data_IF_293818551310
#
_entry.id   IF_293818551310
#
_cell.length_a   1.000
_cell.length_b   1.000
_cell.length_c   1.000
_cell.angle_alpha   90.00
_cell.angle_beta   90.00
_cell.angle_gamma   90.00
#
_symmetry.space_group_name_H-M   'P 1'
#
loop_
_entity.id
_entity.type
_entity.pdbx_description
1 polymer ?
#
# COMPACT_ATOMS: atom_id res chain seq x y z
N UNK A 1 32.74 2.58 -63.76
CA UNK A 1 33.87 3.15 -63.94
C UNK A 1 34.58 4.70 -63.94
N UNK A 2 34.24 5.60 -62.98
CA UNK A 2 34.71 6.69 -62.76
C UNK A 2 35.02 6.88 -60.94
N UNK A 3 35.77 7.88 -61.39
CA UNK A 3 36.63 7.99 -59.64
C UNK A 3 36.83 9.15 -59.30
N UNK A 4 36.87 9.62 -58.26
CA UNK A 4 37.30 10.74 -57.57
C UNK A 4 36.67 11.94 -57.44
N UNK A 5 36.33 12.93 -56.04
CA UNK A 5 37.34 13.15 -54.92
C UNK A 5 36.58 14.17 -53.67
N UNK A 6 37.24 14.40 -52.97
CA UNK A 6 37.38 14.13 -51.17
C UNK A 6 36.38 15.56 -50.97
N UNK A 7 36.52 15.42 -49.58
CA UNK A 7 35.72 16.32 -48.76
C UNK A 7 36.74 17.67 -48.14
N UNK A 8 36.08 18.60 -47.79
CA UNK A 8 36.38 19.07 -46.34
C UNK A 8 35.67 19.47 -45.09
N UNK A 9 36.85 18.64 -44.37
CA UNK A 9 35.94 18.88 -42.92
C UNK A 9 35.79 20.15 -42.18
N UNK A 10 34.67 20.88 -41.87
CA UNK A 10 34.85 21.38 -40.51
C UNK A 10 34.81 20.83 -39.03
N UNK A 11 35.88 21.46 -38.13
CA UNK A 11 35.81 20.42 -37.35
C UNK A 11 36.06 22.17 -36.00
N UNK A 12 34.94 22.49 -34.99
CA UNK A 12 35.18 23.11 -34.00
C UNK A 12 34.71 22.52 -32.56
N UNK A 13 35.48 21.95 -31.85
CA UNK A 13 35.67 21.20 -30.35
C UNK A 13 35.80 23.11 -29.32
N UNK A 14 35.84 22.86 -28.59
CA UNK A 14 35.06 23.19 -27.66
C UNK A 14 35.24 24.71 -26.58
N UNK A 15 34.07 25.42 -25.47
CA UNK A 15 35.03 26.31 -24.92
C UNK A 15 33.84 25.89 -23.68
N UNK A 16 34.98 25.21 -22.95
CA UNK A 16 35.07 25.17 -21.04
C UNK A 16 35.52 26.67 -20.80
N UNK A 17 34.62 27.49 -20.34
CA UNK A 17 35.31 29.09 -19.16
C UNK A 17 34.78 28.25 -17.78
N UNK A 18 35.99 28.32 -17.45
CA UNK A 18 36.07 27.90 -15.58
C UNK A 18 36.13 30.02 -15.10
N UNK A 19 34.88 30.06 -14.15
CA UNK A 19 35.59 30.83 -13.23
C UNK A 19 35.22 30.69 -11.99
N UNK A 20 36.07 30.69 -10.75
CA UNK A 20 36.32 30.65 -9.79
C UNK A 20 35.82 32.13 -9.31
N UNK A 21 35.21 31.43 -8.37
CA UNK A 21 34.78 32.67 -6.97
C UNK A 21 33.75 32.14 -5.81
N UNK A 22 34.83 32.32 -4.87
CA UNK A 22 34.14 32.79 -3.25
C UNK A 22 33.55 31.55 -2.56
N UNK A 23 34.42 31.47 -1.64
CA UNK A 23 34.57 31.35 -0.02
C UNK A 23 33.34 31.98 0.25
N UNK A 24 32.68 30.54 1.63
CA UNK A 24 32.71 30.89 3.17
C UNK A 24 31.52 32.02 3.84
N UNK A 25 30.20 31.96 3.80
CA UNK A 25 29.34 32.05 4.93
C UNK A 25 28.69 31.19 5.61
N UNK A 26 29.48 30.79 6.91
CA UNK A 26 28.68 29.93 8.11
C UNK A 26 28.21 31.01 8.47
N UNK A 27 26.59 30.87 8.66
CA UNK A 27 26.56 31.85 9.88
C UNK A 27 25.79 30.60 10.67
N UNK A 28 26.46 30.68 11.84
CA UNK A 28 26.11 29.41 12.93
C UNK A 28 24.83 30.55 13.85
N UNK A 29 24.06 29.52 13.68
CA UNK A 29 22.95 29.75 14.48
C UNK A 29 22.91 29.04 15.21
N UNK A 30 23.20 30.42 16.79
CA UNK A 30 22.88 29.92 18.16
C UNK A 30 21.72 30.34 18.74
N UNK A 31 21.00 29.26 19.23
CA UNK A 31 19.47 29.21 19.93
C UNK A 31 19.78 29.02 21.32
N UNK A 32 20.39 29.84 22.24
CA UNK A 32 20.31 29.74 23.97
C UNK A 32 19.07 29.80 23.86
N UNK A 33 18.24 28.84 25.69
CA UNK A 33 16.87 29.38 25.61
C UNK A 33 17.18 29.89 27.42
N UNK A 34 16.33 30.91 27.33
CA UNK A 34 15.66 32.09 28.29
C UNK A 34 14.83 31.32 28.85
N UNK A 35 15.22 31.14 30.61
CA UNK A 35 14.34 30.80 31.23
C UNK A 35 13.67 32.32 31.95
N UNK A 36 12.19 32.41 32.19
CA UNK A 36 11.71 33.37 32.85
C UNK A 36 10.32 32.68 33.92
N UNK A 37 10.88 32.74 35.50
CA UNK A 37 10.23 32.04 36.34
C UNK A 37 9.82 33.25 36.67
N UNK A 38 7.85 33.53 37.19
CA UNK A 38 7.22 34.27 38.03
C UNK A 38 6.26 33.38 38.75
N UNK A 39 6.44 33.27 39.93
CA UNK A 39 5.86 32.90 41.22
C UNK A 39 4.15 33.53 41.57
N UNK A 40 3.63 32.57 41.65
CA UNK A 40 2.41 32.42 42.64
C UNK A 40 1.69 33.39 43.22
N UNK A 41 0.01 33.88 42.65
CA UNK A 41 -0.79 34.24 43.86
C UNK A 41 -2.18 33.49 43.58
N UNK A 42 -2.77 32.75 44.96
CA UNK A 42 -3.51 32.15 44.93
C UNK A 42 -5.04 32.96 44.82
N UNK A 43 -5.96 32.82 44.34
CA UNK A 43 -7.39 32.97 44.49
C UNK A 43 -8.09 31.49 44.38
N UNK A 44 -8.88 30.88 45.53
CA UNK A 44 -9.86 29.85 45.32
C UNK A 44 -11.19 30.83 45.09
N UNK A 45 -12.59 30.54 44.31
CA UNK A 45 -13.65 29.32 44.80
C UNK A 45 -13.89 28.68 43.78
N UNK A 46 -15.02 27.97 43.52
CA UNK A 46 -16.01 27.48 45.03
C UNK A 46 -15.88 25.44 44.31
N UNK A 47 -16.46 25.22 44.92
CA UNK A 47 -17.12 23.57 45.55
C UNK A 47 -18.23 22.80 44.58
N UNK A 48 -17.81 22.03 43.61
CA UNK A 48 -18.48 21.47 43.01
C UNK A 48 -18.48 20.03 42.50
N UNK A 49 -18.99 18.92 43.65
CA UNK A 49 -19.09 17.83 43.75
C UNK A 49 -18.74 17.10 41.81
N UNK A 50 -17.69 16.67 41.69
CA UNK A 50 -17.46 16.00 40.62
C UNK A 50 -17.19 14.66 40.82
N UNK A 51 -18.15 13.83 40.58
CA UNK A 51 -18.15 12.27 40.36
C UNK A 51 -17.09 11.60 39.39
N UNK A 52 -16.18 10.95 40.21
CA UNK A 52 -14.97 10.52 39.55
C UNK A 52 -15.67 9.24 39.19
N UNK A 53 -16.08 8.90 37.81
CA UNK A 53 -15.61 7.82 37.22
C UNK A 53 -14.63 6.88 36.42
N UNK A 54 -13.97 6.34 37.62
CA UNK A 54 -12.78 5.39 36.81
C UNK A 54 -13.32 5.33 35.45
N UNK A 55 -12.32 5.50 34.35
CA UNK A 55 -12.73 5.10 33.16
C UNK A 55 -12.20 3.66 32.96
N UNK A 56 -12.14 2.40 33.57
CA UNK A 56 -11.35 1.52 33.34
C UNK A 56 -10.81 1.56 32.02
N UNK A 57 -9.70 1.15 30.68
CA UNK A 57 -9.65 0.78 30.15
C UNK A 57 -10.02 -0.61 29.10
N UNK A 58 -10.85 0.27 27.95
CA UNK A 58 -11.50 -0.60 27.21
C UNK A 58 -10.86 -1.49 26.93
N UNK A 59 -11.32 -3.32 27.27
CA UNK A 59 -9.97 -4.22 26.27
C UNK A 59 -10.18 -3.84 25.22
N UNK A 60 -9.52 -4.01 24.27
CA UNK A 60 -9.58 -4.47 22.95
C UNK A 60 -10.35 -6.06 22.55
N UNK A 61 -11.39 -5.33 21.57
CA UNK A 61 -12.20 -6.12 20.74
C UNK A 61 -11.36 -7.41 20.57
N UNK A 62 -11.09 -8.90 20.64
CA UNK A 62 -10.66 -9.55 20.39
C UNK A 62 -12.00 -10.15 19.64
N UNK A 63 -11.81 -10.21 18.07
CA UNK A 63 -13.69 -11.01 17.67
C UNK A 63 -13.43 -11.69 17.38
N UNK A 64 -14.01 -12.16 18.42
CA UNK A 64 -14.96 -13.49 18.22
C UNK A 64 -15.80 -13.89 17.18
N UNK A 65 -15.11 -14.71 16.54
CA UNK A 65 -15.75 -15.95 15.39
C UNK A 65 -15.86 -17.33 16.28
N UNK A 66 -17.36 -17.18 15.91
CA UNK A 66 -17.99 -18.68 16.27
C UNK A 66 -18.34 -19.67 14.96
N UNK A 67 -17.78 -20.63 14.79
CA UNK A 67 -17.71 -21.61 13.82
C UNK A 67 -17.71 -22.41 13.83
N UNK A 68 -19.31 -23.18 14.08
CA UNK A 68 -19.70 -24.52 14.30
C UNK A 68 -18.78 -25.41 12.88
N UNK A 69 -18.53 -26.27 13.48
CA UNK A 69 -17.46 -27.66 12.71
C UNK A 69 -18.34 -28.49 11.28
N UNK A 70 -18.55 -27.25 10.23
CA UNK A 70 -18.85 -27.55 9.31
C UNK A 70 -17.69 -27.44 8.58
N UNK A 71 -17.26 -28.68 7.51
CA UNK A 71 -15.98 -29.23 6.47
C UNK A 71 -15.91 -28.63 5.20
N UNK A 72 -16.43 -27.39 5.53
CA UNK A 72 -16.61 -26.55 4.46
C UNK A 72 -14.59 -25.68 4.58
N UNK A 73 -14.10 -26.01 3.60
CA UNK A 73 -12.81 -25.86 3.41
C UNK A 73 -12.64 -24.40 3.08
N UNK A 74 -13.40 -23.47 2.61
CA UNK A 74 -13.84 -22.45 2.12
C UNK A 74 -14.84 -21.41 2.94
N UNK A 75 -14.72 -20.44 3.28
CA UNK A 75 -15.61 -19.47 3.37
C UNK A 75 -15.04 -18.09 3.39
N UNK A 76 -15.87 -17.00 2.98
CA UNK A 76 -16.37 -15.75 2.89
C UNK A 76 -15.75 -14.96 4.33
N UNK A 77 -14.86 -14.39 4.28
CA UNK A 77 -14.96 -13.01 5.46
C UNK A 77 -16.42 -12.43 5.69
N UNK A 78 -16.71 -11.90 7.00
CA UNK A 78 -18.10 -11.64 7.32
C UNK A 78 -18.27 -10.23 6.95
N UNK A 79 -17.06 -9.78 7.32
CA UNK A 79 -17.40 -8.08 6.78
C UNK A 79 -16.75 -7.86 5.55
N UNK A 80 -15.70 -8.65 4.65
CA UNK A 80 -15.29 -8.48 3.14
C UNK A 80 -15.73 -9.50 2.47
N UNK A 81 -17.56 -9.53 2.15
CA UNK A 81 -17.27 -10.61 1.54
C UNK A 81 -16.96 -11.00 -0.03
N UNK A 82 -16.22 -10.22 -0.23
CA UNK A 82 -14.87 -10.61 -1.78
C UNK A 82 -13.64 -11.07 -1.51
N UNK A 83 -13.62 -11.14 -0.07
CA UNK A 83 -12.16 -12.05 0.81
C UNK A 83 -12.86 -13.44 0.90
N UNK A 84 -11.60 -14.30 0.67
CA UNK A 84 -11.91 -15.77 0.83
C UNK A 84 -10.89 -16.54 1.07
N UNK A 85 -10.87 -17.52 2.58
CA UNK A 85 -10.28 -18.10 3.56
C UNK A 85 -10.00 -19.89 3.00
N UNK A 86 -9.33 -19.93 2.37
CA UNK A 86 -9.16 -21.45 1.89
C UNK A 86 -8.32 -22.30 3.15
N UNK A 87 -9.01 -23.21 3.55
CA UNK A 87 -8.06 -23.81 4.65
C UNK A 87 -6.86 -24.76 3.56
N UNK A 88 -6.17 -25.06 4.27
CA UNK A 88 -4.84 -26.19 4.04
C UNK A 88 -4.14 -27.02 4.97
N UNK A 89 -4.10 -28.18 5.18
CA UNK A 89 -3.68 -28.94 5.78
C UNK A 89 -1.85 -29.03 5.68
N UNK A 90 -0.74 -29.38 6.79
CA UNK A 90 0.21 -29.07 6.30
C UNK A 90 0.52 -30.79 5.64
N UNK A 91 1.90 -30.33 4.68
CA UNK A 91 2.67 -29.47 4.40
C UNK A 91 2.13 -28.38 3.71
N UNK A 92 2.13 -26.87 4.51
CA UNK A 92 1.84 -25.87 3.65
C UNK A 92 3.19 -24.49 3.50
N UNK A 93 2.99 -23.70 2.74
CA UNK A 93 4.06 -22.88 2.21
C UNK A 93 4.88 -21.93 3.93
N UNK A 94 3.45 -21.84 4.89
CA UNK A 94 3.78 -21.52 6.18
C UNK A 94 4.73 -22.33 7.11
N UNK A 95 3.94 -23.38 7.34
CA UNK A 95 4.20 -24.65 8.45
C UNK A 95 4.37 -25.66 7.58
N UNK A 96 5.26 -27.19 7.65
CA UNK A 96 5.12 -28.19 7.58
C UNK A 96 4.16 -29.09 8.58
N UNK A 97 3.87 -28.53 9.50
CA UNK A 97 3.03 -29.17 10.50
C UNK A 97 1.76 -28.54 11.09
N UNK A 98 1.66 -27.21 11.07
CA UNK A 98 0.39 -26.86 11.52
C UNK A 98 -0.53 -26.02 10.19
N UNK A 99 -1.65 -26.54 10.30
CA UNK A 99 -2.72 -25.76 9.00
C UNK A 99 -2.47 -24.54 9.05
N UNK A 100 -3.17 -24.37 7.83
CA UNK A 100 -2.60 -22.52 7.22
C UNK A 100 -4.16 -22.74 6.70
N UNK A 101 -4.35 -21.25 6.65
CA UNK A 101 -5.24 -20.30 5.37
C UNK A 101 -4.80 -19.51 4.77
N UNK A 102 -5.01 -20.13 3.15
CA UNK A 102 -4.67 -19.11 2.37
C UNK A 102 -5.58 -17.93 1.90
N UNK A 103 -5.90 -16.97 1.58
CA UNK A 103 -6.40 -15.57 1.82
C UNK A 103 -6.36 -15.08 0.01
N UNK A 104 -7.66 -15.22 -0.58
CA UNK A 104 -7.75 -15.07 -1.72
C UNK A 104 -8.87 -14.38 -1.69
N UNK A 105 -8.92 -13.86 -3.47
CA UNK A 105 -9.96 -12.55 -3.69
C UNK A 105 -11.27 -13.45 -4.54
N UNK A 106 -10.71 -15.05 -4.84
CA UNK A 106 -11.41 -16.38 -5.78
C UNK A 106 -11.99 -17.02 -4.28
N UNK A 107 -13.18 -17.25 -4.95
CA UNK A 107 -14.32 -17.89 -4.11
C UNK A 107 -14.47 -19.69 -4.76
N UNK A 108 -13.85 -20.13 -5.41
CA UNK A 108 -13.30 -21.44 -6.16
C UNK A 108 -12.14 -21.99 -5.39
N UNK A 109 -12.46 -23.03 -5.10
CA UNK A 109 -11.23 -23.93 -5.00
C UNK A 109 -10.34 -23.78 -5.41
N UNK A 110 -8.82 -23.73 -5.04
CA UNK A 110 -7.45 -23.41 -4.77
C UNK A 110 -7.21 -24.45 -5.40
N UNK A 111 -6.63 -24.80 -6.78
CA UNK A 111 -5.93 -26.42 -7.33
C UNK A 111 -4.79 -26.55 -6.92
N UNK A 112 -3.98 -25.22 -6.77
CA UNK A 112 -2.50 -25.29 -6.37
C UNK A 112 -2.53 -24.16 -4.91
N UNK A 113 -1.82 -24.77 -3.62
CA UNK A 113 -1.45 -24.00 -2.77
C UNK A 113 -0.84 -22.81 -2.66
N UNK A 114 -0.15 -22.79 -3.89
CA UNK A 114 0.57 -21.62 -3.72
C UNK A 114 0.58 -21.17 -5.29
N UNK A 115 -0.86 -20.72 -5.66
CA UNK A 115 -1.50 -19.79 -6.78
C UNK A 115 -0.91 -18.76 -6.49
N UNK A 116 -0.83 -18.36 -7.91
CA UNK A 116 -0.68 -16.92 -8.12
C UNK A 116 -1.75 -16.09 -7.50
N UNK A 117 -3.28 -16.39 -7.13
CA UNK A 117 -4.03 -15.94 -7.04
C UNK A 117 -3.98 -15.66 -5.39
N UNK A 118 -3.30 -16.26 -4.64
CA UNK A 118 -3.28 -16.69 -3.23
C UNK A 118 -2.56 -14.93 -2.66
N UNK A 119 -3.24 -13.55 -2.13
CA UNK A 119 -2.32 -13.09 -1.35
C UNK A 119 -1.22 -13.37 -0.47
N UNK A 120 -1.74 -14.25 0.30
CA UNK A 120 -0.51 -14.98 1.71
C UNK A 120 -1.74 -15.63 2.38
N UNK A 121 -0.79 -16.05 3.39
CA UNK A 121 -1.50 -17.19 4.41
C UNK A 121 -1.27 -16.67 5.15
N UNK A 122 -1.96 -17.17 6.43
CA UNK A 122 -2.42 -17.01 7.51
C UNK A 122 -2.36 -18.12 8.61
N UNK A 123 -1.88 -18.46 10.10
CA UNK A 123 -1.57 -19.27 10.60
C UNK A 123 -3.06 -19.93 11.33
N UNK A 124 -3.47 -21.23 10.66
CA UNK A 124 -4.59 -21.36 11.61
C UNK A 124 -4.76 -21.46 12.98
N UNK A 125 -5.28 -20.59 13.65
CA UNK A 125 -4.96 -21.33 15.40
C UNK A 125 -6.08 -22.32 15.84
N UNK A 126 -5.68 -22.20 16.88
CA UNK A 126 -6.26 -23.12 18.05
C UNK A 126 -8.04 -23.52 17.93
N UNK A 127 -8.68 -22.31 17.80
CA UNK A 127 -9.69 -22.24 18.26
C UNK A 127 -10.93 -21.56 16.78
N UNK A 128 -10.43 -22.49 15.62
CA UNK A 128 -11.11 -21.53 13.94
C UNK A 128 -11.60 -20.45 14.20
N UNK A 129 -10.38 -19.57 15.10
CA UNK A 129 -10.55 -17.97 14.43
C UNK A 129 -9.48 -17.27 13.81
N UNK A 130 -9.73 -16.78 12.30
CA UNK A 130 -8.79 -15.96 11.53
C UNK A 130 -8.47 -14.91 11.85
N UNK A 131 -7.35 -14.64 12.65
CA UNK A 131 -7.04 -13.28 12.62
C UNK A 131 -5.73 -12.73 11.65
N UNK A 132 -5.69 -11.49 10.83
CA UNK A 132 -4.48 -11.33 10.12
C UNK A 132 -3.12 -11.24 10.79
N UNK A 133 -2.89 -11.61 12.08
CA UNK A 133 -1.66 -12.00 13.05
C UNK A 133 -1.18 -12.70 12.28
N UNK A 134 0.01 -12.86 12.36
CA UNK A 134 1.08 -13.43 11.00
C UNK A 134 1.06 -13.96 10.32
N UNK A 135 0.32 -12.98 9.18
CA UNK A 135 -0.97 -13.08 7.97
C UNK A 135 1.14 -12.90 6.82
N UNK A 136 1.77 -13.88 6.51
CA UNK A 136 2.75 -13.86 5.34
C UNK A 136 2.20 -13.52 3.94
N UNK A 137 2.92 -12.41 3.33
CA UNK A 137 2.48 -12.45 2.36
C UNK A 137 3.01 -12.99 1.06
N UNK A 138 2.45 -12.87 -0.06
CA UNK A 138 2.74 -13.54 -1.00
C UNK A 138 3.55 -12.52 -2.54
N UNK A 139 5.43 -12.65 -2.46
CA UNK A 139 5.34 -12.30 -3.22
C UNK A 139 5.25 -11.82 -4.99
N UNK A 140 4.61 -13.64 -5.05
CA UNK A 140 4.18 -13.32 -6.42
C UNK A 140 2.95 -12.99 -6.79
N UNK A 141 1.85 -12.68 -6.08
CA UNK A 141 0.41 -11.95 -6.24
C UNK A 141 0.56 -10.45 -6.22
N UNK A 142 1.69 -9.89 -5.20
CA UNK A 142 2.26 -8.85 -5.20
C UNK A 142 2.45 -8.30 -6.57
N UNK A 143 3.49 -8.97 -7.06
CA UNK A 143 4.12 -8.49 -8.73
C UNK A 143 2.72 -8.44 -9.56
N UNK A 144 1.60 -9.76 -9.77
CA UNK A 144 0.29 -9.33 -10.26
C UNK A 144 -0.64 -8.53 -10.04
N UNK A 145 -0.35 -7.87 -8.58
CA UNK A 145 -1.15 -6.54 -8.16
C UNK A 145 -0.20 -5.36 -8.42
N UNK A 146 0.93 -5.14 -8.89
CA UNK A 146 1.23 -4.08 -9.21
C UNK A 146 0.85 -3.92 -10.78
N UNK A 147 1.07 -5.45 -11.13
CA UNK A 147 0.70 -5.42 -13.01
C UNK A 147 -0.31 -5.20 -13.60
N UNK A 148 -1.54 -5.61 -12.34
CA UNK A 148 -3.01 -4.65 -12.72
C UNK A 148 -3.38 -3.61 -12.71
N UNK A 149 -2.72 -3.16 -11.47
CA UNK A 149 -3.19 -1.25 -11.31
C UNK A 149 -2.05 -1.08 -12.22
N UNK A 150 -0.78 -1.27 -12.37
CA UNK A 150 -0.58 -0.28 -14.12
C UNK A 150 -1.32 -0.30 -15.14
N UNK A 151 -1.70 -1.63 -15.44
CA UNK A 151 -2.83 -2.17 -16.64
C UNK A 151 -3.73 -1.45 -16.98
N UNK A 152 -4.38 -1.33 -15.35
CA UNK A 152 -5.93 -0.68 -14.92
C UNK A 152 -5.81 0.85 -14.98
N UNK A 153 -4.72 1.39 -14.82
CA UNK A 153 -4.20 2.87 -15.14
C UNK A 153 -4.28 3.19 -16.30
N UNK A 154 -3.34 2.58 -17.17
CA UNK A 154 -3.30 2.30 -18.86
C UNK A 154 -4.81 2.69 -19.36
N UNK A 155 -5.52 1.84 -19.01
CA UNK A 155 -6.62 1.42 -19.50
C UNK A 155 -7.93 2.34 -19.08
N UNK A 156 -7.30 3.48 -18.23
CA UNK A 156 -8.48 4.08 -17.43
C UNK A 156 -9.65 3.27 -17.17
N UNK A 157 -9.73 2.47 -16.22
CA UNK A 157 -10.83 1.78 -15.73
C UNK A 157 -11.12 1.85 -14.42
N UNK A 158 -10.41 3.35 -13.77
CA UNK A 158 -10.88 3.84 -12.09
C UNK A 158 -10.93 5.02 -12.43
N UNK A 159 -11.78 6.11 -12.26
CA UNK A 159 -12.80 7.28 -12.20
C UNK A 159 -12.15 7.86 -11.07
N UNK A 160 -11.76 7.15 -10.05
CA UNK A 160 -11.56 7.71 -8.50
C UNK A 160 -9.84 8.12 -8.91
N UNK A 161 -8.50 6.98 -10.10
CA UNK A 161 -7.63 7.92 -10.47
C UNK A 161 -7.69 9.10 -11.32
N UNK A 162 -8.60 8.49 -11.97
CA UNK A 162 -9.29 10.13 -12.81
C UNK A 162 -9.11 11.22 -12.60
N UNK A 163 -10.26 11.02 -11.52
CA UNK A 163 -10.24 12.08 -10.95
C UNK A 163 -9.23 12.88 -9.96
N UNK A 164 -8.45 12.39 -9.79
CA UNK A 164 -6.99 12.35 -9.23
C UNK A 164 -6.14 13.03 -9.74
N UNK A 165 -6.08 12.28 -11.16
CA UNK A 165 -4.91 13.29 -12.01
C UNK A 165 -5.54 14.48 -12.31
N UNK A 166 -6.91 14.29 -13.02
CA UNK A 166 -7.45 15.78 -13.01
C UNK A 166 -6.99 17.14 -12.10
N UNK A 167 -7.35 16.60 -10.83
CA UNK A 167 -7.21 17.18 -9.75
C UNK A 167 -5.27 17.55 -9.76
N UNK A 168 -4.42 16.89 -10.01
CA UNK A 168 -3.20 16.82 -9.63
C UNK A 168 -2.65 17.94 -10.71
N UNK A 169 -3.47 17.96 -12.12
CA UNK A 169 -2.91 18.71 -13.64
C UNK A 169 -1.63 18.42 -13.98
N UNK A 170 -0.68 18.29 -13.07
CA UNK A 170 0.89 17.74 -13.45
C UNK A 170 1.46 17.59 -12.31
N UNK A 171 2.42 16.71 -12.11
CA UNK A 171 3.49 16.33 -11.35
C UNK A 171 3.24 13.93 -10.73
N UNK A 172 3.89 13.83 -9.58
CA UNK A 172 3.32 13.11 -8.97
C UNK A 172 2.59 12.68 -8.39
N UNK A 173 1.69 11.76 -8.85
CA UNK A 173 0.23 10.98 -7.95
C UNK A 173 0.86 9.87 -7.57
N UNK A 174 0.41 9.69 -6.05
CA UNK A 174 0.01 8.66 -5.40
C UNK A 174 -1.04 7.95 -5.71
N UNK A 175 -1.20 6.55 -6.21
CA UNK A 175 -2.10 5.77 -6.09
C UNK A 175 -2.01 4.76 -4.77
N UNK A 176 -3.08 5.33 -3.83
CA UNK A 176 -3.33 4.72 -2.43
C UNK A 176 -4.81 3.40 -2.59
N UNK A 177 -4.17 2.46 -1.78
CA UNK A 177 -5.32 1.83 -1.03
C UNK A 177 -6.57 2.37 -0.70
N UNK A 178 -8.12 1.70 -0.27
CA UNK A 178 -8.92 2.24 0.14
C UNK A 178 -8.99 1.79 1.19
N UNK A 179 -8.14 1.37 1.85
CA UNK A 179 -7.91 1.01 3.53
C UNK A 179 -7.64 2.47 4.48
N UNK A 180 -6.61 3.20 4.14
CA UNK A 180 -6.97 4.19 4.54
C UNK A 180 -6.76 6.01 3.97
N UNK A 181 -7.58 6.04 3.19
CA UNK A 181 -7.79 7.33 2.39
C UNK A 181 -7.18 8.37 3.46
N UNK A 182 -6.07 9.56 2.86
CA UNK A 182 -5.50 10.67 3.90
C UNK A 182 -6.51 11.63 3.29
N UNK A 183 -6.44 12.34 4.09
CA UNK A 183 -7.29 14.01 4.08
C UNK A 183 -6.64 14.52 2.76
N UNK A 184 -7.76 15.04 2.54
CA UNK A 184 -7.05 16.49 0.89
C UNK A 184 -5.69 16.87 0.76
N UNK A 185 -5.24 16.65 0.38
CA UNK A 185 -3.39 17.22 0.22
C UNK A 185 -2.52 17.15 1.14
N UNK A 186 -2.98 16.13 1.75
CA UNK A 186 -1.78 14.77 2.62
C UNK A 186 -1.35 13.69 2.08
N UNK A 187 -0.28 13.91 2.37
CA UNK A 187 0.56 11.68 1.59
C UNK A 187 -0.14 10.81 2.89
N UNK A 188 -0.66 9.87 2.72
CA UNK A 188 -0.81 8.88 3.42
C UNK A 188 0.39 7.80 3.76
N UNK A 189 -0.60 7.00 4.88
CA UNK A 189 0.99 5.95 5.62
C UNK A 189 1.41 5.36 4.28
N UNK A 190 3.07 5.08 3.88
CA UNK A 190 3.90 4.58 3.03
C UNK A 190 3.68 3.27 2.76
N UNK A 191 3.39 2.86 3.91
CA UNK A 191 2.17 1.08 3.73
C UNK A 191 0.96 0.75 2.79
N UNK A 192 0.37 1.87 2.82
CA UNK A 192 -0.96 1.84 2.02
C UNK A 192 -0.57 2.47 0.33
N UNK A 193 0.38 3.74 0.21
CA UNK A 193 0.73 3.75 -1.00
C UNK A 193 1.17 2.47 -2.28
N UNK A 194 0.31 2.08 -2.74
CA UNK A 194 0.28 1.38 -3.93
C UNK A 194 1.72 1.60 -4.55
N UNK A 195 1.64 2.57 -5.27
CA UNK A 195 2.78 3.17 -6.26
C UNK A 195 2.93 4.63 -6.15
N UNK A 196 3.72 5.18 -7.15
CA UNK A 196 3.58 6.13 -8.33
C UNK A 196 3.83 6.64 -9.16
N UNK A 197 2.94 8.12 -9.90
CA UNK A 197 3.06 7.45 -11.43
C UNK A 197 3.26 8.95 -11.63
N UNK A 198 3.66 9.83 -13.00
CA UNK A 198 3.27 11.10 -13.21
C UNK A 198 2.08 11.38 -14.38
N UNK A 199 2.09 12.25 -14.24
CA UNK A 199 0.85 13.30 -14.43
C UNK A 199 1.09 14.19 -15.35
N UNK A 200 1.12 14.49 -16.54
CA UNK A 200 1.28 15.58 -17.34
C UNK A 200 -0.29 15.95 -17.94
N UNK A 201 -0.92 17.09 -18.29
CA UNK A 201 -2.05 17.47 -18.53
C UNK A 201 -3.54 16.96 -17.92
N UNK A 202 -3.33 16.43 -16.78
CA UNK A 202 -4.70 15.97 -16.14
C UNK A 202 -4.61 14.55 -16.42
N UNK A 203 -3.88 13.67 -16.89
CA UNK A 203 -3.58 12.37 -17.70
C UNK A 203 -2.50 11.78 -16.97
N UNK A 204 -3.12 10.56 -16.53
CA UNK A 204 -1.74 9.71 -15.95
C UNK A 204 -1.01 8.82 -16.76
N UNK A 205 0.40 9.52 -17.45
CA UNK A 205 1.11 8.04 -17.39
C UNK A 205 1.60 6.96 -16.90
N UNK A 206 0.78 6.16 -17.07
CA UNK A 206 1.26 4.62 -16.22
C UNK A 206 2.60 4.25 -17.04
N UNK A 207 3.37 3.85 -18.13
CA UNK A 207 4.31 4.00 -18.42
C UNK A 207 5.71 4.17 -17.27
N UNK A 208 5.33 5.45 -16.38
CA UNK A 208 5.96 6.08 -15.50
C UNK A 208 5.85 4.78 -13.98
N UNK A 209 5.10 4.28 -13.70
CA UNK A 209 4.37 3.03 -12.78
C UNK A 209 5.77 3.10 -11.62
N UNK A 210 6.09 3.52 -10.81
CA UNK A 210 7.09 2.74 -9.62
C UNK A 210 6.28 2.40 -8.47
N UNK A 211 6.24 1.27 -8.43
CA UNK A 211 5.49 0.08 -7.28
C UNK A 211 6.62 1.20 -5.64
N UNK A 212 5.25 1.35 -4.93
CA UNK A 212 6.04 1.82 -3.46
C UNK A 212 7.07 0.37 -2.46
N UNK A 213 8.17 0.83 -2.36
CA UNK A 213 8.73 -0.51 -1.91
C UNK A 213 8.32 -0.83 -0.44
N UNK A 214 7.87 0.42 0.60
CA UNK A 214 7.27 0.28 1.62
C UNK A 214 5.61 -0.36 1.69
N UNK A 215 4.93 -0.37 0.12
CA UNK A 215 3.49 -1.14 0.31
C UNK A 215 3.52 -2.69 1.16
N UNK A 216 2.29 -2.78 1.73
CA UNK A 216 1.91 -4.05 2.58
C UNK A 216 0.76 -4.76 2.23
N UNK A 217 0.35 -5.85 1.94
CA UNK A 217 -0.94 -6.51 1.57
C UNK A 217 -1.74 -6.40 2.82
N UNK A 218 -1.34 -6.48 3.70
CA UNK A 218 -1.98 -6.49 5.26
C UNK A 218 -0.76 -5.58 6.15
N UNK A 219 -2.18 -4.52 6.58
CA UNK A 219 -1.97 -3.42 8.04
C UNK A 219 -2.64 -3.60 8.58
N UNK A 220 -2.61 -2.60 9.87
CA UNK A 220 -3.68 -2.58 10.96
C UNK A 220 -4.84 -2.82 10.59
N UNK A 221 -5.05 -2.08 9.66
CA UNK A 221 -6.48 -1.34 9.12
C UNK A 221 -6.82 -2.56 8.09
N UNK A 222 -6.19 -3.58 7.98
CA UNK A 222 -6.48 -4.83 7.54
C UNK A 222 -5.66 -5.33 6.39
N UNK A 223 -6.26 -6.33 5.25
CA UNK A 223 -5.81 -6.69 3.69
C UNK A 223 -6.54 -5.51 2.99
N UNK A 224 -5.67 -5.44 2.13
CA UNK A 224 -5.40 -4.78 0.65
C UNK A 224 -6.84 -4.33 0.22
N UNK A 225 -7.41 -3.14 0.06
CA UNK A 225 -8.35 -2.69 -0.61
C UNK A 225 -8.41 -2.14 -2.07
N UNK A 226 -8.50 -2.70 -3.08
CA UNK A 226 -8.78 -1.40 -4.19
C UNK A 226 -10.05 -0.49 -4.21
N UNK A 227 -9.57 0.35 -5.34
CA UNK A 227 -11.18 1.01 -6.09
C UNK A 227 -12.06 0.35 -6.84
N UNK A 228 -12.81 0.44 -7.23
CA UNK A 228 -14.18 -0.40 -7.42
C UNK A 228 -12.99 -0.48 -9.21
N UNK A 229 -12.91 -0.05 -9.71
CA UNK A 229 -12.08 -0.15 -11.00
C UNK A 229 -11.06 -0.68 -10.94
N UNK A 230 -10.29 -0.25 -10.27
CA UNK A 230 -8.70 -1.35 -9.99
C UNK A 230 -8.83 -2.60 -9.55
N UNK A 231 -10.02 -2.31 -8.33
CA UNK A 231 -10.46 -4.10 -7.68
C UNK A 231 -11.14 -5.48 -8.66
N UNK A 232 -11.78 -4.51 -9.68
CA UNK A 232 -12.43 -5.33 -10.97
C UNK A 232 -11.06 -5.61 -11.84
N UNK A 233 -10.82 -5.22 -12.44
CA UNK A 233 -9.22 -5.02 -13.14
C UNK A 233 -8.35 -5.98 -12.54
N UNK A 234 -7.89 -6.04 -10.89
CA UNK A 234 -7.40 -6.95 -10.57
C UNK A 234 -7.88 -8.40 -10.60
N UNK A 235 -9.11 -8.45 -9.98
CA UNK A 235 -9.89 -9.64 -10.42
C UNK A 235 -9.85 -10.82 -11.72
N UNK A 236 -10.19 -9.39 -12.57
CA UNK A 236 -9.90 -10.08 -13.81
C UNK A 236 -8.27 -10.58 -14.73
N UNK A 237 -7.55 -9.83 -14.12
CA UNK A 237 -5.88 -10.78 -14.59
C UNK A 237 -5.55 -11.54 -13.93
N UNK A 238 -6.20 -11.75 -12.30
CA UNK A 238 -6.12 -13.01 -11.65
C UNK A 238 -6.93 -14.39 -11.91
N UNK A 239 -8.16 -14.19 -12.98
CA UNK A 239 -8.92 -15.11 -13.53
C UNK A 239 -8.21 -15.60 -14.19
N UNK A 240 -7.41 -14.81 -15.38
CA UNK A 240 -6.13 -15.21 -16.54
C UNK A 240 -5.53 -16.04 -16.40
N UNK A 241 -4.50 -14.90 -15.18
CA UNK A 241 -3.19 -16.18 -14.79
C UNK A 241 -3.99 -17.08 -14.12
N UNK A 242 -5.32 -17.63 -13.07
CA UNK A 242 -5.62 -19.05 -13.00
C UNK A 242 -5.63 -19.69 -13.83
N UNK A 243 -6.18 -19.18 -15.11
CA UNK A 243 -6.48 -20.37 -16.19
C UNK A 243 -5.19 -20.59 -16.87
N UNK A 244 -4.06 -19.54 -16.83
CA UNK A 244 -3.30 -20.22 -17.85
C UNK A 244 -2.38 -21.58 -17.20
N UNK A 245 -2.58 -22.04 -15.91
CA UNK A 245 -1.91 -23.16 -15.34
C UNK A 245 -2.91 -24.04 -14.83
#
# INVERSE_FOLDING_TARGET
>A
MSRLLAVPRVGLQPKYLHQTGFARALTSYSWQPERALHAFRRAAPPEHTCQRTLRTPEPQRTRLLSSTPSTSKIFSDPDRPDLFYHFMQPPNPVSSSNPAYAVSFISTELSNPDSKAVMGWVPAGIEGQVGLIGFQENAVFKEILHEAVRKGLQEGVDDIQINGALQTHSGWMHVHDDRNIPALGRIGDPDDIIASVLVEDGKILAETYQPMPAYRLCTADGITRLTPGLDKKLREVLMEATRQH
#
